data_IF_379816119410
#
_entry.id   IF_379816119410
#
_cell.length_a   1.000
_cell.length_b   1.000
_cell.length_c   1.000
_cell.angle_alpha   90.00
_cell.angle_beta   90.00
_cell.angle_gamma   90.00
#
_symmetry.space_group_name_H-M   'P 1'
#
loop_
_entity.id
_entity.type
_entity.pdbx_description
1 polymer ?
#
# COMPACT_ATOMS: atom_id res chain seq x y z
N UNK A 1 8.92 -32.88 -32.04
CA UNK A 1 8.80 -33.69 -30.55
C UNK A 1 9.70 -33.14 -29.85
N UNK A 2 8.86 -32.47 -28.64
CA UNK A 2 9.32 -32.01 -27.56
C UNK A 2 8.65 -32.70 -26.69
N UNK A 3 9.26 -33.52 -25.40
CA UNK A 3 9.02 -33.84 -24.20
C UNK A 3 8.57 -32.54 -23.40
N UNK A 4 7.79 -32.57 -23.11
CA UNK A 4 7.92 -31.86 -21.95
C UNK A 4 7.76 -32.72 -20.61
N UNK A 5 8.60 -32.61 -19.87
CA UNK A 5 8.84 -33.29 -18.51
C UNK A 5 7.55 -32.73 -17.49
N UNK A 6 6.89 -33.30 -17.45
CA UNK A 6 5.62 -32.57 -16.05
C UNK A 6 6.68 -33.63 -15.04
N UNK A 7 7.42 -32.77 -14.44
CA UNK A 7 7.75 -33.27 -12.68
C UNK A 7 7.10 -32.64 -11.77
N UNK A 8 6.03 -33.12 -11.48
CA UNK A 8 5.94 -33.07 -9.63
C UNK A 8 5.37 -32.14 -9.24
N UNK A 9 3.82 -32.14 -9.00
CA UNK A 9 3.46 -31.35 -8.31
C UNK A 9 3.84 -32.11 -6.64
N UNK A 10 4.69 -31.18 -6.06
CA UNK A 10 5.04 -31.90 -4.32
C UNK A 10 4.48 -30.96 -3.13
N UNK A 11 3.93 -30.81 -2.57
CA UNK A 11 3.59 -30.67 -1.34
C UNK A 11 4.23 -29.15 -0.71
N UNK A 12 2.65 -28.52 -1.19
CA UNK A 12 3.31 -26.98 -0.08
C UNK A 12 3.46 -26.99 1.29
N UNK A 13 4.55 -26.84 1.39
CA UNK A 13 5.44 -26.84 2.98
C UNK A 13 5.45 -25.15 2.95
N UNK A 14 4.77 -24.60 4.26
CA UNK A 14 4.74 -22.77 4.14
C UNK A 14 5.74 -22.37 4.25
N UNK A 15 6.84 -21.90 2.75
CA UNK A 15 8.09 -21.15 3.22
C UNK A 15 7.77 -20.19 1.52
N UNK A 16 7.91 -18.74 1.46
CA UNK A 16 7.87 -18.33 0.92
C UNK A 16 8.89 -18.71 -0.45
N UNK A 17 8.08 -19.23 -1.92
CA UNK A 17 9.40 -19.51 -2.75
C UNK A 17 9.52 -18.62 -3.40
N UNK A 18 10.75 -17.98 -3.42
CA UNK A 18 10.74 -17.12 -4.56
C UNK A 18 11.30 -17.59 -5.72
N UNK A 19 10.41 -17.78 -7.11
CA UNK A 19 11.21 -18.67 -7.96
C UNK A 19 11.81 -17.49 -9.25
N UNK A 20 13.13 -17.96 -9.15
CA UNK A 20 13.95 -17.41 -10.13
C UNK A 20 13.63 -17.92 -11.74
N UNK A 21 13.25 -16.54 -12.30
CA UNK A 21 13.19 -16.84 -13.72
C UNK A 21 13.20 -15.71 -14.59
N UNK A 22 14.84 -15.80 -15.05
CA UNK A 22 15.61 -14.38 -15.94
C UNK A 22 15.10 -13.43 -15.54
N UNK A 23 15.59 -12.95 -14.26
CA UNK A 23 15.52 -11.31 -13.30
C UNK A 23 14.17 -10.71 -13.38
N UNK A 24 13.10 -11.68 -13.20
CA UNK A 24 11.54 -12.02 -12.46
C UNK A 24 11.74 -12.44 -10.92
N UNK A 25 10.80 -11.59 -10.19
CA UNK A 25 10.92 -12.28 -8.61
C UNK A 25 9.01 -12.07 -8.40
N UNK A 26 8.88 -13.55 -7.70
CA UNK A 26 7.38 -13.83 -7.53
C UNK A 26 7.26 -13.55 -6.04
N UNK A 27 6.03 -12.70 -5.98
CA UNK A 27 5.91 -12.48 -4.95
C UNK A 27 4.73 -13.47 -4.29
N UNK A 28 4.26 -13.79 -3.05
CA UNK A 28 3.37 -15.11 -2.49
C UNK A 28 2.66 -14.89 -2.64
N UNK A 29 2.03 -14.01 -3.50
CA UNK A 29 0.43 -13.99 -4.38
C UNK A 29 0.71 -14.60 -5.73
N UNK A 30 1.86 -14.87 -6.15
CA UNK A 30 2.07 -14.91 -7.89
C UNK A 30 1.94 -13.87 -8.70
N UNK A 31 2.36 -12.53 -7.67
CA UNK A 31 2.75 -11.34 -8.37
C UNK A 31 4.47 -11.02 -8.67
N UNK A 32 4.35 -10.68 -9.45
CA UNK A 32 5.67 -10.52 -10.53
C UNK A 32 6.30 -8.96 -10.27
N UNK A 33 7.56 -9.03 -9.71
CA UNK A 33 7.88 -7.76 -9.81
C UNK A 33 9.18 -7.40 -10.67
N UNK A 34 9.49 -6.93 -11.61
CA UNK A 34 10.77 -6.37 -12.10
C UNK A 34 11.10 -4.99 -11.98
N UNK A 35 12.49 -4.61 -12.76
CA UNK A 35 12.39 -3.56 -12.97
C UNK A 35 11.61 -2.56 -13.96
N UNK A 36 11.56 -1.21 -13.43
CA UNK A 36 10.33 -0.19 -13.54
C UNK A 36 9.30 -0.86 -13.44
N UNK A 37 8.72 -1.30 -12.88
CA UNK A 37 7.65 -1.79 -12.05
C UNK A 37 6.96 -0.60 -10.78
N UNK A 38 5.78 0.03 -11.60
CA UNK A 38 5.69 0.98 -10.12
C UNK A 38 4.47 0.24 -9.27
N UNK A 39 5.03 0.44 -7.86
CA UNK A 39 4.03 -0.69 -6.93
C UNK A 39 3.67 0.62 -5.83
N UNK A 40 2.85 -0.20 -5.05
CA UNK A 40 3.09 -0.08 -3.40
C UNK A 40 3.81 -0.35 -2.48
N UNK A 41 4.68 0.14 -1.77
CA UNK A 41 5.19 -0.27 -0.80
C UNK A 41 5.03 0.48 0.36
N UNK A 42 3.48 -0.81 1.50
CA UNK A 42 3.63 -0.38 2.44
C UNK A 42 3.07 1.45 2.86
N UNK A 43 3.70 1.88 3.80
CA UNK A 43 3.61 3.16 4.48
C UNK A 43 4.05 4.14 3.29
N UNK A 44 5.24 3.55 2.49
CA UNK A 44 5.73 4.32 1.57
C UNK A 44 5.27 5.00 0.60
N UNK A 45 4.09 4.53 0.17
CA UNK A 45 3.11 4.26 -1.08
C UNK A 45 3.66 4.42 -2.25
N UNK A 46 3.37 4.55 -3.09
CA UNK A 46 3.84 4.66 -4.80
C UNK A 46 5.31 4.65 -5.00
N UNK A 47 6.31 3.67 -5.20
CA UNK A 47 7.60 3.31 -5.04
C UNK A 47 7.82 2.63 -6.86
N UNK A 48 8.78 3.31 -7.12
CA UNK A 48 9.12 2.60 -8.79
C UNK A 48 10.63 1.85 -8.34
N UNK A 49 10.19 0.32 -9.36
CA UNK A 49 11.78 -0.54 -8.87
C UNK A 49 12.78 -0.22 -9.93
N UNK A 50 13.65 0.57 -9.42
CA UNK A 50 14.96 1.00 -10.21
C UNK A 50 15.98 -0.22 -10.54
N UNK A 51 16.24 -0.53 -9.39
CA UNK A 51 16.89 -2.23 -9.57
C UNK A 51 16.35 -3.14 -9.00
N UNK A 52 17.21 -4.79 -9.15
CA UNK A 52 16.94 -5.50 -8.34
C UNK A 52 18.86 -5.92 -8.37
N UNK A 53 19.49 -5.91 -7.32
CA UNK A 53 20.70 -6.26 -7.23
C UNK A 53 21.45 -7.04 -5.85
N UNK A 54 22.35 -7.39 -5.96
CA UNK A 54 22.94 -7.99 -4.62
C UNK A 54 23.43 -7.01 -4.08
N UNK A 55 23.40 -7.15 -3.09
CA UNK A 55 23.91 -5.72 -1.97
C UNK A 55 24.64 -6.75 -0.71
N UNK A 56 25.83 -6.02 0.02
CA UNK A 56 25.90 -6.77 1.28
C UNK A 56 25.94 -5.46 2.39
N UNK A 57 24.63 -5.90 2.82
CA UNK A 57 23.94 -4.69 4.07
C UNK A 57 24.30 -6.02 5.16
N UNK A 58 24.76 -5.56 6.04
CA UNK A 58 25.54 -5.94 7.59
C UNK A 58 26.07 -7.74 7.94
N UNK A 59 26.71 -7.14 6.66
CA UNK A 59 27.70 -8.46 6.29
C UNK A 59 27.17 -9.46 5.36
N UNK A 60 26.24 -10.06 4.89
CA UNK A 60 25.32 -10.82 3.93
C UNK A 60 24.76 -10.68 2.78
N UNK A 61 25.38 -11.56 1.99
CA UNK A 61 24.96 -10.90 0.21
C UNK A 61 23.75 -11.53 0.25
N UNK A 62 22.80 -10.57 -0.68
CA UNK A 62 20.85 -10.67 -0.39
C UNK A 62 20.92 -9.91 -1.92
N UNK A 63 19.83 -10.32 -2.32
CA UNK A 63 19.26 -9.48 -3.28
C UNK A 63 18.56 -8.54 -2.50
N UNK A 64 18.49 -7.38 -3.22
CA UNK A 64 17.10 -6.42 -3.21
C UNK A 64 16.56 -5.54 -4.54
N UNK A 65 15.32 -5.56 -3.98
CA UNK A 65 14.53 -4.43 -5.09
C UNK A 65 15.28 -3.17 -4.10
N UNK A 66 15.61 -2.51 -5.52
CA UNK A 66 15.59 -1.01 -5.00
C UNK A 66 14.48 0.04 -5.05
N UNK A 67 14.01 0.39 -4.53
CA UNK A 67 12.75 1.14 -4.11
C UNK A 67 13.36 2.40 -4.47
N UNK A 68 12.55 3.49 -5.21
CA UNK A 68 12.89 4.80 -5.27
C UNK A 68 10.90 5.48 -4.73
N UNK A 69 10.47 6.43 -4.06
CA UNK A 69 9.69 6.92 -3.63
C UNK A 69 9.20 7.70 -4.58
N UNK A 70 8.36 7.59 -5.39
CA UNK A 70 7.91 8.83 -6.73
C UNK A 70 7.75 10.11 -6.29
N UNK A 71 7.12 10.77 -5.02
CA UNK A 71 6.98 11.55 -3.92
C UNK A 71 8.24 12.32 -3.35
N UNK A 72 9.34 11.27 -3.14
CA UNK A 72 10.76 11.55 -2.49
C UNK A 72 11.60 10.86 -3.70
N UNK A 73 11.93 11.66 -4.21
CA UNK A 73 12.99 11.40 -5.35
C UNK A 73 14.71 11.28 -4.62
N UNK A 74 14.61 11.63 -3.54
CA UNK A 74 16.00 11.74 -2.70
C UNK A 74 15.95 10.78 -1.99
N UNK A 75 14.97 9.30 -1.70
CA UNK A 75 15.24 8.60 -0.80
C UNK A 75 15.54 7.48 -2.00
N UNK A 76 16.28 6.19 -1.08
CA UNK A 76 16.49 5.03 -1.83
C UNK A 76 15.99 3.76 -0.49
N UNK A 77 15.30 3.43 -1.09
CA UNK A 77 14.98 1.82 -0.03
C UNK A 77 15.37 0.66 -0.96
N UNK A 78 15.92 -0.28 0.44
CA UNK A 78 16.63 -1.52 -0.05
C UNK A 78 15.26 -2.73 0.37
N UNK A 79 14.69 -3.38 -0.21
CA UNK A 79 13.89 -4.02 0.08
C UNK A 79 14.21 -5.71 -0.10
N UNK A 80 14.73 -6.63 1.07
CA UNK A 80 14.77 -7.56 0.68
C UNK A 80 14.31 -8.64 0.06
N UNK A 81 14.49 -9.36 -1.56
CA UNK A 81 13.35 -10.08 -1.89
C UNK A 81 13.20 -11.68 -1.31
N UNK A 82 14.20 -12.06 -0.35
CA UNK A 82 13.88 -13.17 0.74
C UNK A 82 12.72 -12.85 1.49
N UNK A 83 12.37 -11.88 1.90
CA UNK A 83 11.84 -11.69 2.91
C UNK A 83 10.45 -11.39 3.02
N UNK A 84 9.23 -12.43 3.59
CA UNK A 84 8.04 -13.01 2.97
C UNK A 84 7.42 -11.45 4.02
N UNK A 85 7.86 -10.89 4.71
CA UNK A 85 7.01 -9.33 5.70
C UNK A 85 7.06 -8.26 4.56
N UNK A 86 8.81 -8.47 3.95
CA UNK A 86 8.49 -7.08 2.69
C UNK A 86 7.89 -7.43 1.64
N UNK A 87 7.79 -8.50 1.00
CA UNK A 87 7.17 -9.04 -0.62
C UNK A 87 5.26 -9.15 0.73
N UNK A 88 5.04 -8.84 1.65
CA UNK A 88 3.55 -8.58 2.43
C UNK A 88 3.17 -7.07 2.14
N UNK A 89 4.38 -6.22 1.97
CA UNK A 89 3.87 -4.86 2.02
C UNK A 89 4.06 -4.11 0.41
N UNK A 90 4.51 -4.97 -0.64
CA UNK A 90 4.72 -4.80 -1.97
C UNK A 90 2.94 -5.45 -2.69
N UNK A 91 2.67 -4.68 -3.57
CA UNK A 91 1.33 -4.64 -3.92
C UNK A 91 1.28 -4.11 -5.43
N UNK A 92 0.60 -4.24 -6.43
CA UNK A 92 0.68 -3.30 -7.95
C UNK A 92 -0.39 -2.10 -7.56
N UNK A 93 -0.46 -1.46 -7.91
CA UNK A 93 -1.29 0.08 -8.01
C UNK A 93 -2.55 -0.65 -8.64
N UNK A 94 -3.88 0.27 -8.22
CA UNK A 94 -5.38 0.12 -8.50
C UNK A 94 -5.33 0.37 -10.22
N UNK A 95 -6.09 0.08 -10.61
CA UNK A 95 -6.68 -0.12 -11.94
C UNK A 95 -7.88 0.87 -12.06
N UNK A 96 -7.75 1.75 -12.78
CA UNK A 96 -9.04 2.73 -12.97
C UNK A 96 -10.27 2.09 -12.56
N UNK A 97 -10.68 1.33 -12.77
CA UNK A 97 -12.25 0.89 -12.76
C UNK A 97 -11.86 0.47 -10.91
N UNK A 98 -11.22 -0.46 -10.91
CA UNK A 98 -10.81 -0.54 -8.52
C UNK A 98 -11.08 0.65 -8.18
N UNK A 99 -10.43 1.80 -8.85
CA UNK A 99 -10.25 3.30 -7.97
C UNK A 99 -11.84 3.58 -7.87
N UNK A 100 -12.77 3.63 -8.67
CA UNK A 100 -13.95 3.93 -9.51
C UNK A 100 -14.71 3.04 -8.23
N UNK A 101 -14.41 1.89 -8.08
CA UNK A 101 -15.44 0.79 -7.11
C UNK A 101 -15.44 1.08 -5.81
N UNK A 102 -13.66 1.73 -5.33
CA UNK A 102 -14.00 2.23 -4.25
C UNK A 102 -14.46 3.20 -3.90
N UNK A 103 -14.25 4.31 -4.80
CA UNK A 103 -14.92 5.48 -4.67
C UNK A 103 -16.42 5.46 -4.50
N UNK A 104 -16.71 4.50 -5.27
CA UNK A 104 -18.49 4.04 -4.98
C UNK A 104 -19.10 3.73 -3.61
N UNK A 105 -18.30 2.85 -3.15
CA UNK A 105 -18.27 2.49 -1.89
C UNK A 105 -18.16 3.14 -0.31
N UNK A 106 -17.26 4.39 -0.71
CA UNK A 106 -17.09 5.09 0.33
C UNK A 106 -18.56 5.71 1.02
N UNK A 107 -19.28 5.99 0.50
CA UNK A 107 -21.04 6.53 1.17
C UNK A 107 -21.09 5.23 2.22
N UNK A 108 -20.45 4.32 1.91
CA UNK A 108 -21.84 3.08 2.70
C UNK A 108 -20.74 2.07 3.85
N UNK A 109 -19.22 3.07 3.50
CA UNK A 109 -17.85 2.37 4.63
C UNK A 109 -18.48 2.22 5.40
N UNK A 110 -18.43 1.49 6.86
CA UNK A 110 -18.48 1.83 7.97
C UNK A 110 -17.51 2.39 8.48
N UNK A 111 -17.69 2.78 9.66
CA UNK A 111 -16.35 3.42 10.85
C UNK A 111 -16.42 2.38 12.05
N UNK A 112 -15.40 2.21 12.96
CA UNK A 112 -14.70 1.61 13.40
C UNK A 112 -13.93 1.98 14.19
N UNK A 113 -14.47 2.89 15.39
CA UNK A 113 -14.03 3.62 16.32
C UNK A 113 -13.61 3.12 18.14
N UNK A 114 -12.38 2.75 18.31
CA UNK A 114 -11.78 1.84 19.23
C UNK A 114 -11.17 3.45 20.38
N UNK A 115 -12.32 3.27 21.72
CA UNK A 115 -12.33 4.40 22.23
C UNK A 115 -10.41 4.15 23.46
N UNK A 116 -10.22 3.05 23.84
CA UNK A 116 -9.09 2.47 24.16
C UNK A 116 -8.14 3.44 22.95
N UNK A 117 -6.97 4.44 23.51
CA UNK A 117 -6.11 4.85 22.55
C UNK A 117 -5.02 4.15 22.20
N UNK A 118 -4.52 3.10 23.38
CA UNK A 118 -3.40 2.64 23.15
C UNK A 118 -3.62 1.14 22.35
N UNK A 119 -4.87 0.67 22.35
CA UNK A 119 -5.54 -0.52 21.10
C UNK A 119 -5.88 -0.01 19.67
N UNK A 120 -6.40 1.54 19.68
CA UNK A 120 -6.74 2.21 18.89
C UNK A 120 -5.22 2.96 18.15
N UNK A 121 -4.03 2.70 18.74
CA UNK A 121 -2.67 3.12 17.82
C UNK A 121 -1.98 2.02 17.38
N UNK A 122 -2.41 0.66 17.80
CA UNK A 122 -1.95 -0.34 17.50
C UNK A 122 -2.71 -0.89 16.47
N UNK A 123 -3.88 -0.98 15.90
CA UNK A 123 -4.85 -1.22 15.22
C UNK A 123 -4.38 -0.34 13.58
N UNK A 124 -4.90 1.15 13.68
CA UNK A 124 -4.27 2.25 12.96
C UNK A 124 -2.68 1.59 12.43
N UNK A 125 -1.66 1.30 12.98
CA UNK A 125 -0.18 0.96 12.47
C UNK A 125 -0.50 -0.13 11.73
N UNK A 126 -1.45 -1.43 12.25
CA UNK A 126 -1.87 -2.11 11.29
C UNK A 126 -2.38 -2.39 9.54
N UNK A 127 -3.24 -0.92 10.07
CA UNK A 127 -3.84 -0.71 8.78
C UNK A 127 -2.51 -0.43 8.14
N UNK A 128 -2.23 0.38 8.52
CA UNK A 128 -1.22 1.63 7.85
C UNK A 128 -0.06 0.96 7.00
N UNK A 129 0.34 -0.50 7.88
CA UNK A 129 1.60 -1.49 7.24
C UNK A 129 0.81 -2.89 6.77
N UNK A 130 -0.18 -2.34 6.37
CA UNK A 130 -1.02 -3.27 5.23
C UNK A 130 -1.48 -3.04 3.79
N UNK A 131 -1.54 -0.99 4.07
CA UNK A 131 -1.52 -0.66 2.91
C UNK A 131 -2.66 -0.66 1.89
N UNK A 132 -3.75 -1.58 2.94
CA UNK A 132 -5.31 -2.59 1.93
C UNK A 132 -5.77 -0.93 1.62
N UNK A 133 -6.23 -0.70 0.59
CA UNK A 133 -6.87 0.78 -0.13
C UNK A 133 -8.60 0.77 0.65
N UNK A 134 -9.29 -0.34 1.01
CA UNK A 134 -10.46 -0.28 1.86
C UNK A 134 -10.08 -0.14 3.27
N UNK A 135 -9.75 -0.65 3.96
CA UNK A 135 -8.86 -0.52 5.74
C UNK A 135 -8.48 0.96 5.39
N UNK A 136 -7.43 1.55 4.40
CA UNK A 136 -7.43 3.14 4.72
C UNK A 136 -9.13 4.06 4.27
N UNK A 137 -9.41 3.70 3.50
CA UNK A 137 -10.61 4.20 3.30
C UNK A 137 -11.47 4.57 4.64
N UNK A 138 -11.91 3.32 5.05
CA UNK A 138 -12.71 3.19 6.75
C UNK A 138 -12.28 3.92 7.48
N UNK A 139 -10.62 3.95 7.38
CA UNK A 139 -9.97 4.88 8.47
C UNK A 139 -10.03 5.84 8.71
N UNK A 140 -9.82 6.69 7.33
CA UNK A 140 -10.04 7.84 6.70
C UNK A 140 -11.62 8.85 7.13
N UNK A 141 -12.73 7.84 6.75
CA UNK A 141 -13.84 7.56 6.93
C UNK A 141 -14.20 7.85 8.46
N UNK A 142 -13.76 7.10 9.61
CA UNK A 142 -13.22 7.05 10.51
C UNK A 142 -13.14 8.11 11.96
N UNK A 143 -12.09 8.86 11.04
CA UNK A 143 -11.03 9.81 11.57
C UNK A 143 -11.40 11.07 11.27
N UNK A 144 -12.31 11.06 10.42
CA UNK A 144 -12.91 12.54 9.53
C UNK A 144 -14.21 12.41 10.53
N UNK A 145 -15.35 11.63 10.82
CA UNK A 145 -16.61 11.85 11.39
C UNK A 145 -16.29 12.39 12.82
N UNK A 146 -15.08 11.12 13.41
CA UNK A 146 -14.56 11.52 14.83
C UNK A 146 -14.27 13.06 14.77
N UNK A 147 -13.41 13.65 13.71
CA UNK A 147 -13.12 14.90 13.74
C UNK A 147 -13.97 16.15 13.81
N UNK A 148 -14.98 15.70 12.76
CA UNK A 148 -16.19 16.30 12.86
C UNK A 148 -17.12 16.92 14.63
N UNK A 149 -17.26 15.60 15.04
CA UNK A 149 -18.19 15.41 16.06
C UNK A 149 -17.52 16.47 17.29
N UNK A 150 -15.89 16.23 17.15
CA UNK A 150 -15.12 16.70 18.04
C UNK A 150 -15.18 18.65 18.11
N UNK A 151 -15.17 18.62 16.47
CA UNK A 151 -14.99 20.47 16.24
C UNK A 151 -16.46 21.37 16.60
N UNK A 152 -17.66 20.02 16.75
CA UNK A 152 -18.72 20.90 16.83
C UNK A 152 -19.07 20.70 18.36
N UNK A 153 -17.85 20.17 19.61
CA UNK A 153 -17.81 20.40 20.42
C UNK A 153 -16.44 21.38 21.08
N UNK A 154 -16.28 22.27 19.89
CA UNK A 154 -15.46 23.17 20.50
C UNK A 154 -14.13 22.18 20.66
N UNK A 155 -13.49 21.12 20.66
CA UNK A 155 -12.39 20.48 20.53
C UNK A 155 -11.81 20.28 19.32
N UNK A 156 -10.58 19.81 19.42
CA UNK A 156 -9.52 19.65 18.70
C UNK A 156 -9.39 17.73 18.39
N UNK A 157 -9.35 16.90 17.18
CA UNK A 157 -8.55 15.80 17.06
C UNK A 157 -7.83 15.40 17.70
N UNK A 158 -7.25 14.58 18.85
CA UNK A 158 -5.97 14.18 19.37
C UNK A 158 -4.57 14.18 18.27
N UNK A 159 -3.70 14.53 18.75
CA UNK A 159 -2.33 14.46 17.78
C UNK A 159 -1.97 13.12 16.81
N UNK A 160 -2.16 11.97 17.99
CA UNK A 160 -2.12 10.54 17.18
C UNK A 160 -3.02 10.54 16.37
N UNK A 161 -3.83 10.70 16.52
CA UNK A 161 -5.08 9.98 15.57
C UNK A 161 -5.02 11.24 14.08
N UNK A 162 -4.92 12.98 14.23
CA UNK A 162 -4.85 13.54 13.10
C UNK A 162 -3.12 12.92 12.28
N UNK A 163 -2.16 12.69 12.84
CA UNK A 163 -1.14 11.81 12.41
C UNK A 163 -1.46 10.72 11.30
N UNK A 164 -2.45 9.69 12.40
CA UNK A 164 -2.81 8.65 11.45
C UNK A 164 -3.76 8.68 10.34
N UNK A 165 -4.67 9.83 10.89
CA UNK A 165 -5.28 10.63 9.66
C UNK A 165 -4.50 10.74 8.33
N UNK A 166 -3.36 11.74 8.59
CA UNK A 166 -2.25 12.06 7.15
C UNK A 166 -1.63 11.12 6.76
N UNK A 167 -1.45 10.40 7.39
CA UNK A 167 -0.15 8.89 6.89
C UNK A 167 -1.77 8.44 5.97
N UNK A 168 -2.58 8.08 6.66
CA UNK A 168 -3.72 7.25 5.46
C UNK A 168 -4.32 7.89 4.30
N UNK A 169 -4.62 9.57 5.07
CA UNK A 169 -5.18 10.28 3.11
C UNK A 169 -3.77 10.57 1.96
N UNK A 170 -2.05 10.28 2.75
CA UNK A 170 -1.24 10.32 1.99
C UNK A 170 -0.87 9.25 1.17
N UNK A 171 -0.80 7.74 1.44
CA UNK A 171 -1.05 7.06 0.94
C UNK A 171 -1.81 6.44 -0.16
N UNK A 172 -3.00 6.86 0.46
CA UNK A 172 -4.25 6.40 -0.63
C UNK A 172 -4.68 7.41 -1.51
N UNK A 173 -4.12 8.88 -1.12
CA UNK A 173 -4.15 9.69 -2.50
C UNK A 173 -3.02 9.58 -3.20
N UNK A 174 -2.25 9.32 -3.02
CA UNK A 174 -1.17 9.88 -3.81
C UNK A 174 -1.40 8.51 -5.03
N UNK A 175 -1.48 7.20 -4.16
CA UNK A 175 -2.12 6.15 -5.57
C UNK A 175 -2.88 6.69 -6.35
N UNK A 176 -4.23 7.26 -6.08
CA UNK A 176 -5.51 7.90 -6.37
C UNK A 176 -4.63 8.74 -7.74
N UNK A 177 -3.78 9.67 -7.10
CA UNK A 177 -3.44 10.77 -8.23
C UNK A 177 -2.74 10.36 -9.07
N UNK A 178 -1.91 9.61 -9.10
CA UNK A 178 -0.62 9.01 -10.11
C UNK A 178 -1.91 7.88 -10.64
N UNK A 179 -2.35 7.18 -10.47
CA UNK A 179 -3.06 6.28 -11.45
C UNK A 179 -3.90 7.38 -12.50
N UNK A 180 -5.02 7.82 -10.96
CA UNK A 180 -6.44 8.90 -12.50
C UNK A 180 -5.39 10.19 -13.13
N UNK A 181 -4.30 9.81 -12.55
CA UNK A 181 -3.13 11.63 -13.70
C UNK A 181 -4.00 12.96 -12.79
N UNK A 182 -4.11 12.98 -11.96
CA UNK A 182 -4.67 14.19 -11.40
C UNK A 182 -3.44 15.43 -10.95
N UNK A 183 -3.71 16.34 -10.82
CA UNK A 183 -2.50 17.65 -10.44
C UNK A 183 -2.57 17.71 -9.04
N UNK A 184 -2.94 16.75 -7.87
CA UNK A 184 -2.94 16.91 -6.50
C UNK A 184 -4.52 16.72 -6.01
N UNK A 185 -4.12 16.67 -4.29
CA UNK A 185 -5.34 16.74 -3.52
C UNK A 185 -6.24 17.63 -3.64
N UNK A 186 -6.66 18.73 -4.39
CA UNK A 186 -7.43 19.26 -4.68
C UNK A 186 -8.30 18.91 -5.68
N UNK A 187 -7.73 18.65 -6.68
CA UNK A 187 -7.78 17.94 -7.61
C UNK A 187 -9.09 16.56 -7.55
N UNK A 188 -7.94 15.88 -6.89
CA UNK A 188 -8.72 14.67 -6.52
C UNK A 188 -9.88 14.33 -5.70
N UNK A 189 -10.24 15.39 -4.60
CA UNK A 189 -11.12 15.62 -3.62
C UNK A 189 -12.11 16.32 -4.86
N UNK A 190 -12.22 17.00 -5.59
CA UNK A 190 -13.38 17.74 -6.39
C UNK A 190 -13.88 16.10 -6.89
N UNK A 191 -12.80 15.73 -8.07
CA UNK A 191 -13.15 13.77 -8.66
C UNK A 191 -14.33 13.38 -7.55
N UNK A 192 -13.30 12.55 -6.84
CA UNK A 192 -14.20 12.07 -5.56
C UNK A 192 -15.37 12.81 -5.25
N UNK A 193 -15.90 13.63 -4.85
CA UNK A 193 -17.02 14.41 -4.50
C UNK A 193 -18.07 14.43 -5.78
N UNK A 194 -17.61 15.08 -6.93
CA UNK A 194 -18.40 14.59 -8.33
C UNK A 194 -18.90 13.20 -8.55
N UNK A 195 -17.67 12.08 -7.92
CA UNK A 195 -18.56 10.70 -8.63
C UNK A 195 -19.20 10.45 -6.92
N UNK A 196 -19.44 10.90 -5.73
CA UNK A 196 -20.14 10.33 -5.18
C UNK A 196 -21.18 11.10 -5.15
N UNK A 197 -21.60 12.36 -5.56
CA UNK A 197 -22.73 12.79 -5.91
C UNK A 197 -23.48 12.89 -6.95
N UNK A 198 -23.20 11.85 -7.79
CA UNK A 198 -23.78 11.31 -9.51
C UNK A 198 -24.56 10.06 -9.01
#
# INVERSE_FOLDING_TARGET
>A
MFEIQTKTLLKFQKKPTIIYVKNQYYGRNGTMFQVNDVIIYGSQGVCEITAIEEKSISGAKKMYFVLNPIRDQGSTIYAPTDNAAVLKKMRRLLTVPEIHALIDAMPDEKTVWIDNVNERREYYKTLLAGGDPAALIQMIKTLYIHKKEREADGKRLHVMDENFFKDAEQILYHEFEYVLKLPGKDALMAYILERIGS
#
